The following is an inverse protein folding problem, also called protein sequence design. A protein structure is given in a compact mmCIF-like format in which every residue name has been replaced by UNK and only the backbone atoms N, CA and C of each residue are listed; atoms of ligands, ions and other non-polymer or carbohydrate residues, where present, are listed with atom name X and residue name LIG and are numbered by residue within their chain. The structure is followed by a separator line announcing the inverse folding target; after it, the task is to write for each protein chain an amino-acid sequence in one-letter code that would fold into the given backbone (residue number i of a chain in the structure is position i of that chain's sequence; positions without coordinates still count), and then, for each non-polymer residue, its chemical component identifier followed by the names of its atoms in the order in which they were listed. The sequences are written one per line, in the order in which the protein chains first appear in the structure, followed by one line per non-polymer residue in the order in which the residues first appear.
data_IF_914637030121
#
_entry.id   IF_914637030121
#
_cell.length_a   1.000
_cell.length_b   1.000
_cell.length_c   1.000
_cell.angle_alpha   90.00
_cell.angle_beta   90.00
_cell.angle_gamma   90.00
#
_symmetry.space_group_name_H-M   'P 1'
#
loop_
_entity.id
_entity.type
_entity.pdbx_description
1 polymer ?
#
# COMPACT_ATOMS: atom_id res chain seq x y z
N UNK A 1 1.46 7.59 -19.03
CA UNK A 1 1.98 7.91 -17.55
C UNK A 1 1.88 6.28 -17.18
N UNK A 2 3.20 5.64 -17.23
CA UNK A 2 3.23 4.26 -16.69
C UNK A 2 4.45 4.73 -15.62
N UNK A 3 4.04 5.20 -14.37
CA UNK A 3 4.76 4.84 -12.84
C UNK A 3 4.83 3.55 -13.08
N UNK A 4 5.99 2.51 -13.96
CA UNK A 4 6.49 1.24 -13.16
C UNK A 4 6.37 0.59 -11.73
N UNK A 5 5.60 0.96 -11.31
CA UNK A 5 5.15 0.49 -9.87
C UNK A 5 3.81 -0.27 -10.09
N UNK A 6 3.80 -1.23 -8.91
CA UNK A 6 3.05 -2.38 -8.59
C UNK A 6 2.92 -1.88 -7.27
N UNK A 7 1.57 -2.90 -6.79
CA UNK A 7 0.93 -2.84 -5.81
C UNK A 7 0.88 -4.21 -5.74
N UNK A 8 1.30 -4.99 -4.31
CA UNK A 8 1.11 -6.15 -3.94
C UNK A 8 -0.04 -6.28 -2.94
N UNK A 9 -0.87 -6.97 -2.36
CA UNK A 9 -1.46 -7.06 -1.51
C UNK A 9 -0.78 -8.33 -0.12
N UNK A 10 -0.57 -7.85 0.51
CA UNK A 10 0.21 -8.65 2.09
C UNK A 10 -0.79 -9.35 3.07
N UNK A 11 -2.43 -8.91 3.15
CA UNK A 11 -2.83 -9.54 4.26
C UNK A 11 -3.57 -8.60 4.36
N UNK A 12 -5.24 -8.07 5.34
CA UNK A 12 -5.72 -7.84 5.77
C UNK A 12 -5.85 -7.44 7.40
N UNK A 13 -6.46 -6.78 8.40
CA UNK A 13 -6.58 -7.49 9.76
C UNK A 13 -8.35 -7.59 10.38
N UNK A 14 -8.62 -7.70 11.32
CA UNK A 14 -9.77 -7.62 11.77
C UNK A 14 -11.11 -6.10 11.54
N UNK A 15 -9.98 -5.49 11.72
CA UNK A 15 -10.38 -4.16 11.81
C UNK A 15 -10.81 -3.52 10.30
N UNK A 16 -10.08 -4.12 9.49
CA UNK A 16 -10.56 -3.13 8.14
C UNK A 16 -9.31 -2.96 7.57
N UNK A 17 -8.20 -2.69 7.81
CA UNK A 17 -6.71 -2.13 7.72
C UNK A 17 -6.26 -2.81 6.24
N UNK A 18 -6.45 -2.91 5.50
CA UNK A 18 -5.30 -3.84 4.29
C UNK A 18 -4.05 -3.47 4.03
N UNK A 19 -2.98 -4.12 4.31
CA UNK A 19 -1.59 -4.25 4.22
C UNK A 19 -1.24 -3.99 2.64
N UNK A 20 -0.62 -3.83 1.97
CA UNK A 20 -0.12 -3.30 0.65
C UNK A 20 1.49 -2.72 0.93
N UNK A 21 2.33 -4.18 -0.11
CA UNK A 21 3.63 -3.54 -0.54
C UNK A 21 3.57 -2.96 -1.91
N UNK A 22 4.11 -2.00 -2.33
CA UNK A 22 4.49 -1.39 -3.10
C UNK A 22 6.09 -1.29 -4.01
N UNK A 23 5.87 -1.84 -5.07
CA UNK A 23 7.54 -2.29 -5.67
C UNK A 23 7.44 -1.38 -6.78
N UNK A 24 8.65 -0.85 -7.59
CA UNK A 24 8.81 -0.57 -8.76
C UNK A 24 7.99 1.12 -8.65
N UNK A 25 8.29 1.70 -10.13
CA UNK A 25 7.72 3.41 -9.38
C UNK A 25 9.22 3.95 -9.16
N UNK A 26 9.84 4.71 -9.91
CA UNK A 26 10.87 5.61 -9.45
C UNK A 26 11.75 5.62 -8.21
N UNK A 27 12.98 5.21 -7.91
CA UNK A 27 13.76 5.06 -6.68
C UNK A 27 14.15 6.51 -6.47
N UNK A 28 13.44 7.59 -6.40
CA UNK A 28 13.79 8.78 -6.11
C UNK A 28 12.85 10.05 -5.98
N UNK A 29 11.32 9.71 -5.88
CA UNK A 29 10.62 10.72 -6.23
C UNK A 29 9.72 10.43 -4.80
N UNK A 30 9.78 10.67 -3.63
CA UNK A 30 8.90 10.55 -2.53
C UNK A 30 7.73 11.53 -2.60
N UNK A 31 7.32 12.52 -3.35
CA UNK A 31 6.08 12.66 -3.71
C UNK A 31 5.28 11.90 -4.52
N UNK A 32 5.14 11.31 -5.09
CA UNK A 32 4.72 10.41 -5.96
C UNK A 32 4.39 9.33 -5.64
N UNK A 33 4.70 8.60 -4.33
CA UNK A 33 4.18 7.75 -3.72
C UNK A 33 3.18 7.87 -2.76
N UNK A 34 3.14 8.94 -2.27
CA UNK A 34 1.86 9.57 -1.61
C UNK A 34 0.86 9.55 -2.19
N UNK A 35 0.59 9.84 -3.70
CA UNK A 35 -0.53 10.15 -4.28
C UNK A 35 -0.77 9.32 -4.98
N UNK A 36 0.33 8.07 -5.08
CA UNK A 36 -0.43 6.48 -5.76
C UNK A 36 -1.51 5.53 -4.49
N UNK A 37 -0.49 6.43 -3.17
CA UNK A 37 -1.44 5.82 -2.14
C UNK A 37 -2.73 6.17 -1.63
N UNK A 38 -3.05 7.39 -1.91
CA UNK A 38 -3.97 7.64 -1.92
C UNK A 38 -5.04 7.21 -2.68
N UNK A 39 -4.56 7.31 -3.92
CA UNK A 39 -5.83 6.83 -5.19
C UNK A 39 -6.09 5.41 -4.76
N UNK A 40 -4.66 4.46 -4.25
CA UNK A 40 -5.05 3.16 -4.06
C UNK A 40 -6.02 2.66 -3.07
N UNK A 41 -6.22 3.73 -1.91
CA UNK A 41 -6.72 3.79 -0.70
C UNK A 41 -8.28 3.86 -1.10
N UNK A 42 -8.61 4.86 -1.67
CA UNK A 42 -9.61 5.89 -2.31
C UNK A 42 -10.78 4.71 -3.32
N UNK A 43 -9.61 3.78 -3.89
CA UNK A 43 -10.14 2.58 -4.95
C UNK A 43 -10.42 1.02 -4.04
N UNK A 44 -9.72 1.09 -3.05
CA UNK A 44 -9.67 -0.04 -2.33
C UNK A 44 -11.20 0.42 -1.47
N UNK A 45 -11.08 1.17 -0.91
CA UNK A 45 -12.65 1.41 0.21
C UNK A 45 -13.74 1.69 -0.20
N UNK A 46 -13.83 1.84 -1.95
CA UNK A 46 -14.74 1.73 -2.77
C UNK A 46 -15.40 0.73 -3.07
N UNK A 47 -14.55 -0.28 -3.30
CA UNK A 47 -14.54 -1.90 -4.53
C UNK A 47 -14.40 -2.73 -3.31
N UNK A 48 -14.35 -3.01 -2.28
CA UNK A 48 -13.68 -3.59 -1.13
C UNK A 48 -14.67 -3.13 0.00
N UNK A 49 -16.23 -3.95 -0.09
CA UNK A 49 -16.52 -3.85 1.62
C UNK A 49 -16.31 -4.92 2.71
N UNK A 50 -15.39 -4.13 3.53
CA UNK A 50 -14.45 -4.47 4.82
C UNK A 50 -13.07 -3.91 4.72
N UNK A 51 -12.99 -2.75 3.88
CA UNK A 51 -12.14 -2.35 4.14
C UNK A 51 -11.65 -0.92 4.50
N UNK A 52 -11.90 -0.75 5.08
CA UNK A 52 -11.51 1.00 6.08
C UNK A 52 -10.35 1.75 5.69
N UNK A 53 -9.12 0.89 5.66
CA UNK A 53 -7.81 1.82 5.55
C UNK A 53 -6.67 0.85 4.91
N UNK A 54 -5.74 1.80 4.31
CA UNK A 54 -4.92 1.10 3.44
C UNK A 54 -3.37 1.48 4.19
N UNK A 55 -3.16 0.64 4.36
CA UNK A 55 -0.93 0.55 5.30
C UNK A 55 0.23 -0.14 4.15
N UNK A 56 0.75 1.11 3.57
CA UNK A 56 2.06 0.36 3.21
C UNK A 56 2.78 0.04 3.87
N UNK A 57 3.39 -1.73 3.77
CA UNK A 57 4.34 -2.33 4.30
C UNK A 57 5.96 -1.75 4.02
N UNK A 58 5.54 -1.19 2.57
CA UNK A 58 7.05 -0.88 2.17
C UNK A 58 7.93 -0.49 2.81
N UNK A 59 8.50 -1.50 3.61
CA UNK A 59 10.27 -0.90 4.15
C UNK A 59 10.97 0.33 3.54
N UNK A 60 10.69 1.88 3.99
CA UNK A 60 11.92 2.66 3.38
C UNK A 60 12.92 2.79 4.89
N UNK A 61 12.64 3.11 5.62
CA UNK A 61 13.37 2.86 6.65
C UNK A 61 14.39 1.64 7.82
N UNK A 62 13.58 1.04 7.88
CA UNK A 62 13.94 -0.30 9.06
C UNK A 62 12.78 -1.74 8.35
N UNK A 63 14.10 -2.33 8.05
CA UNK A 63 13.71 -3.59 7.47
C UNK A 63 12.97 -4.78 9.24
N UNK A 64 11.52 -4.47 9.12
CA UNK A 64 11.02 -5.63 10.22
C UNK A 64 9.42 -6.06 9.10
N UNK A 65 9.46 -7.12 8.71
CA UNK A 65 8.51 -7.55 8.44
C UNK A 65 7.42 -8.06 9.88
N UNK A 66 6.22 -7.30 9.88
CA UNK A 66 5.07 -7.96 10.66
C UNK A 66 4.44 -8.97 10.11
N UNK A 67 4.90 -10.23 9.51
CA UNK A 67 3.67 -10.99 8.89
C UNK A 67 2.71 -11.36 10.37
N UNK A 68 1.76 -11.18 10.39
CA UNK A 68 0.45 -11.88 11.27
C UNK A 68 0.73 -13.29 11.80
N UNK A 69 0.63 -13.36 13.19
CA UNK A 69 0.29 -14.84 13.45
C UNK A 69 -1.02 -14.81 13.69
#
# INVERSE_FOLDING_TARGET
AAHGGFVTFAGHDEAGTAYLTMGGGCHGCSMSKVTMLEGVQTTLVEKVEGIQRVRDMTDHQSGENPFYR
#
